data_IF_270247659782
#
_entry.id   IF_270247659782
#
_cell.length_a   1.000
_cell.length_b   1.000
_cell.length_c   1.000
_cell.angle_alpha   90.00
_cell.angle_beta   90.00
_cell.angle_gamma   90.00
#
_symmetry.space_group_name_H-M   'P 1'
#
loop_
_entity.id
_entity.type
_entity.pdbx_description
1 polymer ?
#
# COMPACT_ATOMS: atom_id res chain seq x y z
N UNK A 1 -14.71 28.23 48.06
CA UNK A 1 -13.70 28.92 48.63
C UNK A 1 -14.29 29.74 48.54
N UNK A 2 -14.02 31.71 49.41
CA UNK A 2 -14.50 32.42 49.63
C UNK A 2 -13.54 33.40 48.74
N UNK A 3 -14.41 33.51 47.19
CA UNK A 3 -13.56 34.77 46.68
C UNK A 3 -12.97 36.25 47.39
N UNK A 4 -11.15 35.89 47.19
CA UNK A 4 -11.26 37.27 47.14
C UNK A 4 -11.61 38.63 46.30
N UNK A 5 -11.99 39.39 46.88
CA UNK A 5 -12.30 40.84 45.29
C UNK A 5 -11.27 40.83 45.14
N UNK A 6 -9.77 41.33 45.35
CA UNK A 6 -9.04 41.81 44.58
C UNK A 6 -8.22 40.52 43.61
N UNK A 7 -8.72 39.37 44.72
CA UNK A 7 -7.71 38.47 43.43
C UNK A 7 -8.61 38.04 42.52
N UNK A 8 -10.07 38.34 41.93
CA UNK A 8 -11.01 38.37 41.17
C UNK A 8 -10.37 39.90 40.19
N UNK A 9 -10.40 40.66 40.86
CA UNK A 9 -10.01 42.10 40.42
C UNK A 9 -8.52 41.68 38.83
N UNK A 10 -7.05 41.33 39.98
CA UNK A 10 -6.65 40.72 39.10
C UNK A 10 -6.31 39.59 38.35
N UNK A 11 -7.44 38.91 38.60
CA UNK A 11 -7.56 37.68 37.52
C UNK A 11 -7.81 38.45 36.20
N UNK A 12 -9.38 39.48 35.99
CA UNK A 12 -10.02 39.47 35.53
C UNK A 12 -9.03 40.63 34.38
N UNK A 13 -7.87 41.59 35.19
CA UNK A 13 -7.18 42.25 34.58
C UNK A 13 -6.00 41.47 33.94
N UNK A 14 -5.57 40.48 34.34
CA UNK A 14 -4.73 39.40 33.63
C UNK A 14 -5.55 39.34 32.28
N UNK A 15 -6.52 38.54 32.38
CA UNK A 15 -7.39 38.00 31.06
C UNK A 15 -7.46 39.01 30.54
N UNK A 16 -7.35 40.72 30.45
CA UNK A 16 -8.12 41.23 29.49
C UNK A 16 -6.34 41.60 28.80
N UNK A 17 -5.61 41.19 29.28
CA UNK A 17 -4.48 41.76 28.88
C UNK A 17 -4.21 40.58 28.25
N UNK A 18 -4.12 39.59 28.45
CA UNK A 18 -4.29 38.03 27.62
C UNK A 18 -4.63 38.34 25.99
N UNK A 19 -5.79 38.21 26.45
CA UNK A 19 -7.03 38.65 25.69
C UNK A 19 -6.81 39.33 24.24
N UNK A 20 -5.78 41.15 25.00
CA UNK A 20 -5.58 41.86 24.12
C UNK A 20 -4.09 41.38 23.28
N UNK A 21 -3.56 40.77 23.95
CA UNK A 21 -1.98 40.01 23.33
C UNK A 21 -2.75 39.05 22.14
N UNK A 22 -3.72 38.06 22.54
CA UNK A 22 -4.17 37.19 21.92
C UNK A 22 -5.02 37.39 20.50
N UNK A 23 -5.78 38.53 20.67
CA UNK A 23 -6.15 39.27 19.41
C UNK A 23 -5.25 39.39 18.12
N UNK A 24 -3.91 39.98 18.40
CA UNK A 24 -2.88 39.70 17.27
C UNK A 24 -2.69 38.48 17.11
N UNK A 25 -3.07 37.55 15.93
CA UNK A 25 -2.62 36.33 15.42
C UNK A 25 -1.16 36.32 15.14
N UNK A 26 -0.48 37.41 14.89
CA UNK A 26 1.25 37.43 15.00
C UNK A 26 1.46 37.07 16.34
N UNK A 27 1.01 37.51 17.33
CA UNK A 27 1.71 36.57 18.73
C UNK A 27 1.26 35.06 18.85
N UNK A 28 0.48 34.82 18.41
CA UNK A 28 0.04 33.26 18.69
C UNK A 28 0.89 32.29 17.23
N UNK A 29 1.36 33.24 16.54
CA UNK A 29 2.23 32.74 15.72
C UNK A 29 3.49 32.36 15.66
N UNK A 30 4.00 33.78 16.65
CA UNK A 30 5.34 33.28 17.03
C UNK A 30 5.33 32.40 18.14
N UNK A 31 4.45 32.10 19.07
CA UNK A 31 4.54 31.19 20.21
C UNK A 31 4.82 30.19 19.30
N UNK A 32 3.79 29.51 18.52
CA UNK A 32 3.85 28.37 17.66
C UNK A 32 5.23 28.00 16.98
N UNK A 33 5.83 29.64 15.96
CA UNK A 33 6.87 29.15 15.72
C UNK A 33 8.09 28.95 16.44
N UNK A 34 8.03 29.45 17.85
CA UNK A 34 9.06 29.64 18.74
C UNK A 34 9.00 27.85 19.38
N UNK A 35 8.01 27.33 19.57
CA UNK A 35 7.86 26.09 19.61
C UNK A 35 8.41 24.96 18.52
N UNK A 36 7.96 25.70 17.19
CA UNK A 36 8.48 24.08 16.32
C UNK A 36 10.50 24.66 16.51
N UNK A 37 10.58 25.88 16.46
CA UNK A 37 12.20 25.77 17.01
C UNK A 37 13.00 25.37 18.02
N UNK A 38 12.26 25.18 19.03
CA UNK A 38 12.42 24.42 19.91
C UNK A 38 12.34 22.79 20.02
N UNK A 39 11.12 22.45 19.56
CA UNK A 39 11.34 20.85 18.87
C UNK A 39 12.53 20.16 18.14
N UNK A 40 12.58 21.04 17.14
CA UNK A 40 12.92 20.43 16.33
C UNK A 40 14.64 20.23 16.45
N UNK A 41 15.16 21.19 17.63
CA UNK A 41 16.67 21.08 18.10
C UNK A 41 16.66 19.36 18.73
N UNK A 42 15.41 18.98 19.37
CA UNK A 42 15.08 17.94 20.76
C UNK A 42 15.57 16.48 19.81
N UNK A 43 15.74 15.30 20.05
CA UNK A 43 15.92 14.26 19.61
C UNK A 43 14.90 13.35 20.21
N UNK A 44 14.68 12.25 19.09
CA UNK A 44 13.83 11.24 19.28
C UNK A 44 13.56 10.53 21.36
N UNK A 45 14.78 9.99 21.03
CA UNK A 45 14.76 9.58 22.64
C UNK A 45 14.86 10.41 23.37
N UNK A 46 15.02 11.70 23.45
CA UNK A 46 14.74 12.51 24.40
C UNK A 46 13.42 12.80 24.68
N UNK A 47 12.55 12.88 24.01
CA UNK A 47 10.98 13.25 23.71
C UNK A 47 10.27 12.05 24.04
N UNK A 48 9.96 10.81 22.82
CA UNK A 48 9.38 9.68 23.02
C UNK A 48 10.53 8.49 23.44
N UNK A 49 10.26 7.39 23.92
CA UNK A 49 11.16 6.36 24.56
C UNK A 49 10.48 5.29 23.13
N UNK A 50 10.64 4.23 22.94
CA UNK A 50 10.75 3.53 21.84
C UNK A 50 9.46 2.52 22.71
N UNK A 51 9.17 2.24 23.87
CA UNK A 51 7.78 1.76 24.64
C UNK A 51 6.78 3.03 24.16
N UNK A 52 6.95 4.24 24.11
CA UNK A 52 5.62 5.18 24.48
C UNK A 52 5.09 5.06 22.97
N UNK A 53 5.99 4.84 21.88
CA UNK A 53 5.54 4.70 20.65
C UNK A 53 4.96 3.75 20.14
N UNK A 54 6.20 2.12 20.59
CA UNK A 54 4.93 1.49 20.22
C UNK A 54 4.33 1.02 20.74
N UNK A 55 3.63 1.37 21.74
CA UNK A 55 2.27 0.65 22.87
C UNK A 55 1.01 1.93 21.96
N UNK A 56 1.71 3.11 21.54
CA UNK A 56 0.28 3.96 20.39
C UNK A 56 0.44 3.35 19.58
N UNK A 57 1.66 2.91 18.60
CA UNK A 57 1.03 2.21 17.57
C UNK A 57 0.38 0.85 16.92
N UNK A 58 0.84 0.03 18.45
CA UNK A 58 0.24 -1.04 18.27
C UNK A 58 -1.68 -0.97 18.46
N UNK A 59 -1.85 0.09 19.92
CA UNK A 59 -3.17 0.12 19.85
C UNK A 59 -3.71 0.59 18.65
N UNK A 60 -3.27 1.78 17.98
CA UNK A 60 -3.66 2.03 16.77
C UNK A 60 -4.00 1.65 16.15
N UNK A 61 -3.22 0.18 15.34
CA UNK A 61 -2.93 -0.61 13.89
C UNK A 61 -3.80 -1.68 14.18
N UNK A 62 -3.73 -2.41 15.60
CA UNK A 62 -4.20 -3.71 16.16
C UNK A 62 -5.49 -3.53 16.90
N UNK A 63 -5.26 -2.65 17.93
CA UNK A 63 -6.45 -2.59 18.68
C UNK A 63 -7.76 -2.24 18.44
N UNK A 64 -7.45 -1.04 17.57
CA UNK A 64 -8.39 0.49 16.69
C UNK A 64 -9.02 -0.41 15.55
N UNK A 65 -10.09 -0.87 15.40
CA UNK A 65 -10.92 -1.22 14.00
C UNK A 65 -11.05 0.05 13.19
N UNK A 66 -11.01 0.00 12.06
CA UNK A 66 -11.98 0.97 10.92
C UNK A 66 -13.18 1.49 11.26
N UNK A 67 -13.38 2.63 11.37
CA UNK A 67 -14.72 2.49 11.64
C UNK A 67 -15.61 2.48 10.17
N UNK A 68 -16.85 2.25 10.15
CA UNK A 68 -18.19 2.43 8.90
C UNK A 68 -17.64 3.17 8.53
N UNK A 69 -17.67 4.54 8.91
CA UNK A 69 -17.83 5.91 7.81
C UNK A 69 -16.30 5.96 7.25
N UNK A 70 -15.12 5.41 7.58
CA UNK A 70 -14.20 5.87 7.28
C UNK A 70 -13.79 4.74 6.22
N UNK A 71 -14.42 3.46 5.97
CA UNK A 71 -14.64 2.60 5.46
C UNK A 71 -15.69 2.95 3.85
N UNK A 72 -16.31 3.33 4.27
CA UNK A 72 -17.43 3.88 2.99
C UNK A 72 -16.52 5.48 2.37
N UNK A 73 -15.77 5.88 2.95
CA UNK A 73 -15.29 7.05 2.66
C UNK A 73 -14.19 6.36 1.28
N UNK A 74 -13.23 5.56 2.40
CA UNK A 74 -12.26 4.96 1.43
C UNK A 74 -12.79 4.22 -0.11
N UNK A 75 -14.11 3.38 0.14
CA UNK A 75 -14.73 3.43 -1.72
C UNK A 75 -14.95 4.12 -2.16
N UNK A 76 -15.42 5.43 -1.42
CA UNK A 76 -16.09 6.84 -2.42
C UNK A 76 -15.04 7.10 -2.95
N UNK A 77 -13.48 7.54 -2.17
CA UNK A 77 -12.27 8.07 -2.91
C UNK A 77 -11.94 7.29 -3.97
N UNK A 78 -12.11 5.87 -4.04
CA UNK A 78 -11.33 5.19 -4.99
C UNK A 78 -12.97 5.25 -6.10
N UNK A 79 -13.87 5.23 -5.99
CA UNK A 79 -15.36 5.37 -6.66
C UNK A 79 -14.93 6.58 -7.74
N UNK A 80 -14.41 7.54 -6.79
CA UNK A 80 -14.43 9.05 -7.33
C UNK A 80 -12.84 9.30 -8.34
N UNK A 81 -11.88 8.39 -7.64
CA UNK A 81 -10.41 7.88 -8.80
C UNK A 81 -10.95 7.43 -9.99
N UNK A 82 -11.79 6.40 -10.04
CA UNK A 82 -11.75 5.62 -11.30
C UNK A 82 -12.80 5.99 -12.58
N UNK A 83 -13.49 7.48 -11.95
CA UNK A 83 -14.52 7.73 -12.94
C UNK A 83 -14.10 9.33 -12.83
N UNK A 84 -13.54 9.59 -12.69
CA UNK A 84 -12.94 11.06 -12.94
C UNK A 84 -12.71 11.54 -14.60
N UNK A 85 -13.28 12.13 -14.57
CA UNK A 85 -13.25 12.71 -16.04
C UNK A 85 -11.93 13.19 -16.78
N UNK A 86 -10.71 13.55 -16.07
CA UNK A 86 -9.12 13.05 -16.42
C UNK A 86 -8.85 12.46 -16.96
N UNK A 87 -9.39 10.75 -16.70
CA UNK A 87 -8.87 9.86 -17.22
C UNK A 87 -9.07 9.47 -18.58
N UNK A 88 -10.03 10.28 -18.95
CA UNK A 88 -10.59 10.22 -20.65
C UNK A 88 -9.38 10.69 -21.53
N UNK A 89 -8.61 11.46 -20.62
CA UNK A 89 -7.40 12.31 -21.41
C UNK A 89 -6.50 12.02 -21.24
N UNK A 90 -6.05 11.46 -19.79
CA UNK A 90 -4.66 11.31 -19.13
C UNK A 90 -3.94 9.83 -19.81
N UNK A 91 -3.06 9.78 -20.29
CA UNK A 91 -2.77 8.88 -20.60
C UNK A 91 -1.75 7.88 -19.83
N UNK A 92 -1.54 6.63 -19.18
CA UNK A 92 -0.39 5.49 -19.00
C UNK A 92 0.53 6.14 -18.59
N UNK A 93 1.22 6.68 -20.10
CA UNK A 93 2.91 7.34 -19.86
C UNK A 93 2.70 8.35 -18.92
N UNK A 94 1.98 9.20 -19.03
CA UNK A 94 1.50 10.68 -18.18
C UNK A 94 1.54 10.76 -17.03
N UNK A 95 1.44 9.54 -16.30
CA UNK A 95 1.58 9.18 -14.64
C UNK A 95 2.66 8.37 -14.86
N UNK A 96 2.90 6.97 -15.67
CA UNK A 96 4.11 6.56 -15.06
C UNK A 96 5.30 6.91 -16.07
N UNK A 97 6.16 7.14 -15.82
CA UNK A 97 7.28 7.48 -16.44
C UNK A 97 8.30 6.48 -16.78
N UNK A 98 8.26 6.52 -18.29
CA UNK A 98 8.89 5.34 -19.05
C UNK A 98 10.51 4.66 -18.23
N UNK A 99 11.26 5.91 -17.82
CA UNK A 99 12.04 5.24 -16.72
C UNK A 99 12.17 4.84 -15.80
N UNK A 100 10.64 4.74 -15.21
CA UNK A 100 10.53 4.13 -13.91
C UNK A 100 10.39 3.21 -14.23
N UNK A 101 9.29 2.53 -15.68
CA UNK A 101 9.38 1.53 -16.00
C UNK A 101 10.61 0.61 -16.47
N UNK A 102 11.42 1.02 -17.12
CA UNK A 102 12.79 0.39 -17.56
C UNK A 102 13.60 0.27 -16.45
N UNK A 103 13.79 0.77 -15.37
CA UNK A 103 14.24 1.02 -13.96
C UNK A 103 14.12 -0.87 -13.43
N UNK A 104 12.38 -0.86 -13.49
CA UNK A 104 11.71 -2.00 -12.91
C UNK A 104 11.61 -3.54 -13.99
N UNK A 105 11.89 -2.71 -15.05
CA UNK A 105 12.51 -3.67 -16.37
C UNK A 105 13.87 -4.65 -15.72
N UNK A 106 14.71 -3.59 -15.68
CA UNK A 106 16.12 -4.19 -15.46
C UNK A 106 16.17 -4.69 -14.30
N UNK A 107 15.68 -4.34 -12.95
CA UNK A 107 15.70 -4.71 -11.52
C UNK A 107 15.34 -6.05 -12.02
N UNK A 108 13.74 -6.31 -11.86
CA UNK A 108 13.23 -7.49 -12.52
C UNK A 108 13.88 -8.76 -13.18
N UNK A 109 14.24 -8.27 -14.28
CA UNK A 109 15.27 -9.28 -15.63
C UNK A 109 16.43 -9.45 -14.33
N UNK A 110 17.34 -8.60 -13.72
CA UNK A 110 18.39 -9.13 -13.25
C UNK A 110 18.27 -9.91 -12.09
N UNK A 111 16.90 -10.41 -12.10
CA UNK A 111 16.58 -11.12 -10.99
C UNK A 111 16.74 -12.73 -11.54
N UNK A 112 17.30 -13.49 -12.07
CA UNK A 112 17.62 -14.45 -12.96
C UNK A 112 17.14 -15.76 -12.17
N UNK A 113 17.86 -16.10 -10.54
CA UNK A 113 17.52 -17.04 -9.59
C UNK A 113 15.97 -16.73 -9.58
N UNK A 114 15.83 -15.74 -9.06
CA UNK A 114 14.05 -15.65 -8.49
C UNK A 114 13.07 -16.25 -9.91
N UNK A 115 13.74 -15.90 -10.97
CA UNK A 115 12.65 -16.48 -11.63
C UNK A 115 12.77 -18.04 -12.23
N UNK A 116 14.09 -18.03 -12.41
CA UNK A 116 14.17 -20.25 -12.33
C UNK A 116 13.55 -20.63 -11.33
N UNK A 117 14.09 -19.85 -10.25
CA UNK A 117 12.96 -20.84 -8.87
C UNK A 117 11.32 -20.73 -9.30
N UNK A 118 10.86 -20.07 -9.96
CA UNK A 118 9.29 -19.88 -9.51
C UNK A 118 8.93 -20.36 -11.29
N UNK A 119 9.54 -20.91 -12.27
CA UNK A 119 9.79 -21.54 -13.53
C UNK A 119 9.69 -23.32 -13.02
N UNK A 120 10.75 -23.60 -12.04
CA UNK A 120 11.00 -24.56 -11.44
C UNK A 120 9.50 -24.98 -10.70
N UNK A 121 9.34 -24.13 -9.87
CA UNK A 121 8.03 -24.57 -8.91
C UNK A 121 7.03 -24.87 -9.31
N UNK A 122 6.73 -24.31 -10.39
CA UNK A 122 5.51 -23.80 -11.51
C UNK A 122 5.69 -25.55 -11.88
N UNK A 123 6.55 -25.91 -13.25
CA UNK A 123 7.16 -27.18 -14.20
C UNK A 123 7.16 -27.95 -12.83
N UNK A 124 7.81 -28.26 -11.97
CA UNK A 124 7.23 -29.18 -11.50
C UNK A 124 6.18 -29.61 -10.29
N UNK A 125 5.23 -28.49 -10.69
CA UNK A 125 3.74 -28.78 -9.96
C UNK A 125 3.15 -29.94 -10.91
N UNK A 126 2.31 -31.30 -10.39
CA UNK A 126 1.71 -31.77 -10.60
C UNK A 126 0.51 -31.37 -11.33
N UNK A 127 0.01 -30.62 -11.09
CA UNK A 127 -1.24 -29.82 -12.07
C UNK A 127 -0.35 -29.62 -13.52
N UNK A 128 0.53 -29.22 -13.56
CA UNK A 128 1.24 -28.66 -14.86
C UNK A 128 1.32 -30.19 -15.49
N UNK A 129 1.92 -31.13 -14.73
CA UNK A 129 2.58 -32.23 -15.30
C UNK A 129 1.13 -32.76 -16.07
N UNK A 130 0.18 -33.20 -15.48
CA UNK A 130 -1.27 -33.33 -15.81
C UNK A 130 -2.01 -32.31 -17.00
N UNK A 131 -1.54 -31.36 -17.33
CA UNK A 131 -2.22 -30.31 -18.44
C UNK A 131 -1.15 -30.65 -19.56
N UNK A 132 -0.19 -30.76 -19.20
CA UNK A 132 0.64 -31.32 -20.55
C UNK A 132 0.29 -32.97 -21.20
N UNK A 133 0.01 -33.25 -20.24
CA UNK A 133 -0.67 -35.06 -20.44
C UNK A 133 -1.79 -34.64 -21.50
N UNK A 134 -2.69 -34.05 -20.49
CA UNK A 134 -3.91 -33.98 -21.74
C UNK A 134 -4.06 -33.53 -23.13
N UNK A 135 -3.00 -31.90 -23.08
CA UNK A 135 -2.96 -31.55 -24.11
C UNK A 135 -2.06 -32.56 -25.46
N UNK A 136 -0.99 -33.27 -24.90
CA UNK A 136 -0.21 -33.82 -25.82
C UNK A 136 -1.40 -35.29 -26.16
N UNK A 137 -2.10 -35.70 -25.16
CA UNK A 137 -3.70 -36.42 -25.46
C UNK A 137 -4.51 -36.10 -26.27
N UNK A 138 -4.58 -35.42 -26.13
CA UNK A 138 -5.62 -33.96 -26.71
C UNK A 138 -5.46 -33.76 -28.55
N UNK A 139 -4.02 -33.04 -28.20
CA UNK A 139 -3.71 -33.12 -30.01
C UNK A 139 -3.29 -33.50 -30.42
N UNK A 140 -3.16 -35.21 -30.31
CA UNK A 140 -2.86 -36.58 -30.70
C UNK A 140 -4.40 -37.20 -31.17
N UNK A 141 -5.40 -37.32 -30.34
CA UNK A 141 -6.34 -37.22 -30.34
C UNK A 141 -7.32 -36.43 -31.98
N UNK A 142 -6.89 -35.57 -31.63
CA UNK A 142 -7.62 -34.21 -32.85
C UNK A 142 -6.55 -34.18 -34.16
N UNK A 143 -5.23 -34.92 -33.83
CA UNK A 143 -4.49 -34.95 -34.96
C UNK A 143 -5.06 -36.47 -35.88
N UNK A 144 -5.63 -37.84 -34.98
CA UNK A 144 -6.12 -38.93 -35.58
C UNK A 144 -6.98 -38.48 -35.99
N UNK A 145 -8.20 -38.15 -35.51
CA UNK A 145 -9.64 -37.68 -35.85
C UNK A 145 -9.29 -36.74 -37.09
N UNK A 146 -8.90 -35.81 -36.97
CA UNK A 146 -8.99 -34.90 -38.16
C UNK A 146 -8.30 -35.34 -39.83
N UNK A 147 -6.96 -36.66 -39.08
CA UNK A 147 -6.66 -36.85 -40.15
C UNK A 147 -6.88 -38.15 -40.90
N UNK A 148 -8.04 -39.01 -40.12
CA UNK A 148 -9.19 -39.46 -40.65
C UNK A 148 -10.07 -39.01 -41.41
N UNK A 149 -10.22 -38.11 -41.07
CA UNK A 149 -11.34 -37.02 -41.64
C UNK A 149 -10.80 -36.39 -43.34
N UNK A 150 -9.89 -36.76 -43.36
CA UNK A 150 -9.33 -36.45 -44.64
C UNK A 150 -9.54 -37.32 -45.69
N UNK A 151 -10.51 -37.76 -45.84
CA UNK A 151 -11.41 -38.94 -47.01
C UNK A 151 -12.22 -37.68 -47.82
N UNK A 152 -11.44 -38.42 -49.34
CA UNK A 152 -11.59 -38.34 -50.52
C UNK A 152 -11.12 -37.01 -51.06
N UNK A 153 -9.56 -37.27 -51.72
CA UNK A 153 -9.19 -36.81 -53.27
C UNK A 153 -9.33 -37.78 -53.87
N UNK A 154 -10.09 -37.78 -55.23
CA UNK A 154 -10.14 -38.36 -55.87
C UNK A 154 -8.60 -38.57 -56.75
N UNK A 155 -8.35 -40.29 -57.17
CA UNK A 155 -7.08 -40.35 -58.09
C UNK A 155 -5.95 -40.85 -57.34
N UNK A 156 -5.92 -41.23 -55.58
CA UNK A 156 -4.69 -42.14 -54.96
C UNK A 156 -5.36 -43.34 -54.84
N UNK A 157 -5.26 -44.36 -55.58
CA UNK A 157 -6.72 -45.57 -55.28
C UNK A 157 -4.95 -46.31 -55.34
N UNK A 158 -3.38 -46.28 -54.93
CA UNK A 158 -2.51 -47.37 -55.18
C UNK A 158 -1.72 -47.36 -54.22
N UNK A 159 -2.01 -46.50 -53.52
CA UNK A 159 -0.68 -46.22 -52.13
C UNK A 159 -1.20 -46.82 -51.01
N UNK A 160 -2.45 -46.61 -50.98
CA UNK A 160 -3.56 -47.01 -49.68
C UNK A 160 -3.21 -48.70 -49.30
N UNK A 161 -2.62 -49.42 -50.33
CA UNK A 161 -2.86 -51.25 -49.80
C UNK A 161 -1.44 -51.17 -48.75
N UNK A 162 -0.51 -50.40 -48.74
CA UNK A 162 1.25 -50.34 -47.74
C UNK A 162 0.68 -50.45 -46.24
N UNK A 163 0.25 -49.41 -46.42
CA UNK A 163 -0.11 -48.89 -44.60
C UNK A 163 -1.69 -49.39 -44.06
N UNK A 164 -2.04 -50.47 -44.92
CA UNK A 164 -2.98 -50.55 -44.07
C UNK A 164 -2.85 -51.79 -42.57
N UNK A 165 -1.53 -52.52 -42.91
CA UNK A 165 -1.43 -53.33 -41.82
C UNK A 165 -0.66 -53.27 -40.45
N UNK A 166 -0.90 -51.44 -40.24
CA UNK A 166 -0.04 -51.18 -39.08
C UNK A 166 -1.57 -50.40 -38.18
N UNK A 167 -2.65 -49.88 -38.78
CA UNK A 167 -3.43 -49.18 -38.69
C UNK A 167 -4.50 -50.23 -38.61
N UNK A 168 -4.78 -51.37 -38.52
CA UNK A 168 -5.62 -52.24 -37.80
C UNK A 168 -5.70 -52.75 -36.87
N UNK A 169 -4.17 -53.16 -36.14
CA UNK A 169 -4.02 -53.68 -35.12
C UNK A 169 -4.02 -52.58 -33.50
N UNK A 170 -4.21 -51.67 -34.01
CA UNK A 170 -4.32 -50.53 -32.56
C UNK A 170 -5.62 -49.75 -32.66
N UNK A 171 -6.05 -50.68 -31.68
CA UNK A 171 -7.64 -50.33 -31.12
C UNK A 171 -7.39 -49.00 -30.49
N UNK A 172 -7.99 -47.05 -30.75
CA UNK A 172 -8.04 -46.32 -30.55
C UNK A 172 -7.58 -46.34 -28.72
N UNK A 173 -8.37 -47.47 -27.51
CA UNK A 173 -8.19 -47.48 -26.35
C UNK A 173 -7.10 -47.55 -25.71
N UNK A 174 -5.80 -48.87 -27.03
CA UNK A 174 -4.84 -49.51 -26.50
C UNK A 174 -4.09 -48.39 -26.49
N UNK A 175 -3.95 -47.34 -27.58
CA UNK A 175 -3.06 -46.57 -28.31
C UNK A 175 -2.93 -45.09 -27.19
N UNK A 176 -4.04 -44.85 -26.88
CA UNK A 176 -4.06 -43.61 -25.84
C UNK A 176 -3.82 -43.95 -24.63
N UNK A 177 -4.24 -45.22 -23.55
CA UNK A 177 -3.39 -45.84 -22.69
C UNK A 177 -1.83 -46.39 -22.77
N UNK A 178 -1.43 -46.53 -23.76
CA UNK A 178 0.28 -46.58 -23.90
C UNK A 178 0.53 -45.21 -24.12
N UNK A 179 0.26 -44.50 -24.50
CA UNK A 179 0.65 -42.50 -24.40
C UNK A 179 0.01 -42.13 -23.11
N UNK A 180 -0.73 -42.36 -22.88
CA UNK A 180 -0.94 -41.71 -20.96
C UNK A 180 0.43 -42.76 -20.07
N UNK A 181 -0.06 -43.95 -20.17
CA UNK A 181 1.33 -44.53 -19.43
C UNK A 181 2.89 -44.01 -19.92
N UNK A 182 3.50 -43.74 -21.30
CA UNK A 182 4.45 -43.21 -21.48
C UNK A 182 4.75 -41.70 -20.83
N UNK A 183 4.08 -41.06 -21.10
CA UNK A 183 3.62 -39.62 -21.04
C UNK A 183 3.62 -39.81 -19.07
N UNK A 184 3.40 -40.52 -18.71
CA UNK A 184 3.42 -40.62 -17.01
C UNK A 184 4.78 -40.69 -16.64
N UNK A 185 5.40 -41.97 -17.43
CA UNK A 185 6.47 -42.39 -17.00
C UNK A 185 7.38 -41.63 -17.47
N UNK A 186 7.16 -40.99 -18.17
CA UNK A 186 8.70 -39.69 -18.60
C UNK A 186 8.46 -38.28 -18.23
N UNK A 187 7.28 -37.92 -17.31
CA UNK A 187 6.62 -37.08 -16.58
C UNK A 187 8.03 -36.05 -16.08
N UNK A 188 8.80 -36.71 -15.44
CA UNK A 188 10.27 -35.93 -15.14
C UNK A 188 11.02 -35.41 -15.92
N UNK A 189 10.90 -36.04 -16.83
CA UNK A 189 11.65 -35.42 -18.53
C UNK A 189 11.34 -34.70 -18.98
N UNK A 190 10.21 -34.46 -19.29
CA UNK A 190 9.19 -33.46 -19.84
C UNK A 190 8.98 -32.36 -19.08
N UNK A 191 8.61 -32.49 -18.28
CA UNK A 191 9.10 -31.34 -16.54
C UNK A 191 10.42 -30.64 -16.78
N UNK A 192 11.58 -31.08 -16.67
CA UNK A 192 12.84 -30.72 -16.91
C UNK A 192 12.79 -30.11 -18.34
N UNK A 193 12.43 -30.79 -19.45
CA UNK A 193 12.35 -29.85 -20.49
C UNK A 193 11.55 -28.91 -21.34
N UNK A 194 10.31 -29.16 -20.75
CA UNK A 194 9.58 -27.77 -20.11
C UNK A 194 10.17 -26.42 -19.13
N UNK A 195 10.73 -26.74 -18.25
CA UNK A 195 11.36 -25.66 -17.59
C UNK A 195 13.07 -25.00 -18.33
N UNK A 196 13.52 -26.19 -18.97
CA UNK A 196 14.55 -26.05 -20.13
C UNK A 196 13.86 -24.55 -21.48
N UNK A 197 12.74 -24.52 -21.87
CA UNK A 197 12.11 -24.37 -22.81
C UNK A 197 11.54 -22.96 -22.25
N UNK A 198 11.46 -23.34 -20.77
CA UNK A 198 10.96 -21.44 -20.49
C UNK A 198 11.54 -20.78 -19.77
N UNK A 199 12.85 -21.49 -19.54
CA UNK A 199 14.21 -20.55 -19.29
C UNK A 199 14.76 -19.98 -20.48
N UNK A 200 14.30 -20.80 -21.33
CA UNK A 200 14.62 -20.22 -22.86
C UNK A 200 14.15 -19.00 -23.38
N UNK A 201 12.99 -18.81 -23.03
CA UNK A 201 12.03 -18.07 -23.63
C UNK A 201 11.44 -16.86 -22.80
N UNK A 202 11.79 -17.26 -21.58
CA UNK A 202 11.59 -16.41 -20.33
C UNK A 202 13.29 -16.10 -19.73
N UNK A 203 14.38 -15.75 -20.94
CA UNK A 203 15.24 -14.90 -19.75
C UNK A 203 14.88 -13.84 -20.03
N UNK A 204 16.47 -13.38 -19.42
CA UNK A 204 16.43 -12.02 -18.86
C UNK A 204 16.29 -10.92 -20.09
N UNK A 205 16.86 -10.99 -21.49
CA UNK A 205 16.62 -10.31 -22.60
C UNK A 205 15.39 -10.21 -23.41
N UNK A 206 14.76 -11.22 -23.68
CA UNK A 206 13.09 -11.32 -23.66
C UNK A 206 12.26 -11.27 -22.41
N UNK A 207 12.73 -11.33 -21.36
CA UNK A 207 11.60 -10.43 -20.33
C UNK A 207 12.13 -9.10 -20.48
N UNK A 208 12.85 -8.29 -20.58
CA UNK A 208 13.26 -6.88 -21.16
C UNK A 208 12.26 -6.37 -22.45
N UNK A 209 12.46 -6.84 -23.45
CA UNK A 209 11.95 -7.13 -24.88
C UNK A 209 10.04 -7.39 -24.71
N UNK A 210 9.84 -7.91 -24.09
CA UNK A 210 8.33 -8.19 -23.69
C UNK A 210 8.15 -7.28 -23.03
N UNK A 211 8.82 -6.74 -21.59
CA UNK A 211 7.93 -5.57 -21.17
C UNK A 211 8.17 -3.93 -21.57
N UNK A 212 9.01 -3.86 -22.34
CA UNK A 212 9.24 -3.05 -23.61
C UNK A 212 8.19 -2.77 -24.55
N UNK A 213 7.57 -4.12 -24.89
CA UNK A 213 6.50 -4.35 -26.20
C UNK A 213 5.27 -4.13 -25.71
N UNK A 214 5.03 -4.60 -24.06
CA UNK A 214 3.95 -4.51 -23.40
C UNK A 214 3.56 -3.05 -23.16
N UNK A 215 4.97 -2.19 -22.91
CA UNK A 215 4.72 -0.78 -22.16
C UNK A 215 4.60 -0.07 -23.37
N UNK A 216 5.13 -0.14 -24.73
CA UNK A 216 4.73 0.10 -25.99
C UNK A 216 2.95 -0.01 -26.46
N UNK A 217 2.30 -1.09 -25.84
CA UNK A 217 1.11 -0.75 -26.03
C UNK A 217 0.18 -0.33 -25.04
N UNK A 218 0.66 -0.69 -23.93
CA UNK A 218 -0.30 0.24 -22.84
C UNK A 218 -0.26 1.74 -22.80
N UNK A 219 1.05 2.18 -23.05
CA UNK A 219 1.48 3.69 -22.54
C UNK A 219 0.53 4.38 -22.92
N UNK A 220 0.15 4.58 -24.47
CA UNK A 220 -1.12 5.59 -25.31
C UNK A 220 -2.37 5.44 -24.25
N UNK A 221 -2.73 4.79 -23.53
CA UNK A 221 -4.13 4.09 -22.82
C UNK A 221 -4.35 4.89 -22.14
N UNK A 222 -5.58 5.33 -22.58
CA UNK A 222 -6.40 6.19 -21.54
C UNK A 222 -6.53 5.47 -19.99
N UNK A 223 -6.23 6.53 -19.04
CA UNK A 223 -6.35 5.74 -17.70
C UNK A 223 -7.91 5.14 -17.54
N UNK A 224 -9.04 5.74 -17.80
CA UNK A 224 -10.39 5.47 -18.12
C UNK A 224 -10.29 3.52 -18.57
N UNK A 225 -9.76 3.23 -19.07
CA UNK A 225 -9.25 1.74 -19.25
C UNK A 225 -9.68 1.41 -17.75
N UNK A 226 -9.27 1.32 -17.45
CA UNK A 226 -9.36 0.83 -15.51
C UNK A 226 -10.57 0.45 -15.64
N UNK A 227 -11.28 1.36 -15.21
CA UNK A 227 -12.96 1.51 -15.13
C UNK A 227 -13.87 0.21 -16.15
N UNK A 228 -13.41 -0.31 -16.46
CA UNK A 228 -13.92 -1.55 -17.39
C UNK A 228 -13.33 -2.97 -16.61
N UNK A 229 -11.99 -2.92 -16.07
CA UNK A 229 -11.92 -4.26 -15.01
C UNK A 229 -12.26 -4.13 -13.59
N UNK A 230 -12.94 -3.29 -13.02
CA UNK A 230 -12.84 -2.65 -11.93
C UNK A 230 -14.40 -2.55 -11.77
N UNK A 231 -15.49 -3.47 -11.65
CA UNK A 231 -16.81 -3.46 -10.77
C UNK A 231 -17.22 -1.81 -9.85
N UNK A 232 -17.25 -0.78 -10.50
CA UNK A 232 -17.56 0.18 -9.86
C UNK A 232 -18.73 0.57 -8.57
N UNK A 233 -20.10 -0.30 -9.12
CA UNK A 233 -21.34 -0.67 -8.49
C UNK A 233 -20.95 -1.53 -7.39
N UNK A 234 -19.32 -2.72 -7.42
CA UNK A 234 -19.58 -3.46 -5.91
C UNK A 234 -18.41 -3.05 -5.13
N UNK A 235 -17.58 -1.63 -5.75
CA UNK A 235 -16.65 -1.18 -4.80
C UNK A 235 -17.04 -1.38 -3.37
N UNK A 236 -18.26 -1.08 -2.94
CA UNK A 236 -18.43 -0.87 -1.24
C UNK A 236 -18.31 -2.44 -1.05
N UNK A 237 -18.87 -3.40 -1.44
CA UNK A 237 -18.53 -4.76 -1.31
C UNK A 237 -17.46 -5.58 -1.43
N UNK A 238 -16.33 -4.83 -2.11
CA UNK A 238 -14.75 -5.43 -2.89
C UNK A 238 -14.39 -4.81 -1.12
N UNK A 239 -14.51 -3.45 -1.15
CA UNK A 239 -13.32 -2.75 -0.12
C UNK A 239 -13.83 -3.22 1.56
N UNK A 240 -15.02 -3.19 1.95
CA UNK A 240 -15.35 -4.17 2.99
C UNK A 240 -15.03 -5.72 2.81
N UNK A 241 -14.62 -6.49 2.13
CA UNK A 241 -14.05 -7.72 1.66
C UNK A 241 -12.67 -7.53 2.15
N UNK A 242 -11.77 -6.36 1.63
CA UNK A 242 -10.65 -5.80 1.42
C UNK A 242 -10.75 -5.45 3.08
N UNK A 243 -11.36 -5.06 4.24
CA UNK A 243 -11.15 -4.74 5.22
C UNK A 243 -12.06 -5.91 6.15
N UNK A 244 -11.97 -7.18 5.84
CA UNK A 244 -12.00 -8.19 6.40
C UNK A 244 -10.87 -9.04 6.20
N UNK A 245 -9.89 -8.84 5.32
CA UNK A 245 -8.92 -9.25 5.39
C UNK A 245 -8.14 -8.93 6.32
N UNK A 246 -8.05 -7.44 6.33
CA UNK A 246 -7.14 -6.51 7.25
C UNK A 246 -7.68 -6.91 8.62
N UNK A 247 -9.06 -6.78 9.29
CA UNK A 247 -9.45 -7.42 10.40
C UNK A 247 -8.81 -8.42 11.19
N UNK A 248 -8.96 -9.51 10.15
CA UNK A 248 -8.29 -10.58 10.51
C UNK A 248 -6.23 -10.79 10.41
N UNK A 249 -5.86 -9.75 9.59
CA UNK A 249 -4.45 -9.97 9.79
C UNK A 249 -3.67 -8.87 10.51
N UNK A 250 -4.77 -8.41 11.21
CA UNK A 250 -4.43 -7.03 12.43
C UNK A 250 -4.74 -7.82 13.89
N UNK A 251 -5.45 -8.72 14.18
CA UNK A 251 -5.37 -9.54 15.13
C UNK A 251 -4.28 -10.89 14.93
N UNK A 252 -3.30 -11.08 13.76
CA UNK A 252 -2.40 -12.01 13.99
C UNK A 252 -1.73 -11.84 14.72
N UNK A 253 -1.29 -12.88 15.38
CA UNK A 253 0.61 -12.51 15.56
C UNK A 253 1.57 -11.94 14.71
N UNK A 254 1.37 -13.00 13.51
CA UNK A 254 2.55 -12.05 12.33
C UNK A 254 2.49 -10.71 12.49
N UNK A 255 1.60 -9.99 12.03
CA UNK A 255 1.47 -8.84 11.97
C UNK A 255 2.16 -7.96 13.62
N UNK A 256 1.19 -8.81 14.40
CA UNK A 256 1.98 -7.68 15.91
C UNK A 256 3.11 -7.57 16.08
N UNK A 257 4.15 -8.92 15.78
CA UNK A 257 5.57 -9.09 15.90
C UNK A 257 6.52 -8.14 14.66
N UNK A 258 5.50 -8.52 13.75
CA UNK A 258 6.25 -7.82 12.00
C UNK A 258 6.29 -5.61 12.76
N UNK A 259 4.91 -5.51 13.08
CA UNK A 259 4.84 -3.69 13.68
C UNK A 259 5.82 -4.04 14.83
N UNK A 260 5.83 -4.73 15.79
CA UNK A 260 6.78 -4.37 16.66
C UNK A 260 8.25 -4.22 16.65
N UNK A 261 8.83 -5.36 15.16
CA UNK A 261 9.93 -5.39 15.36
C UNK A 261 10.48 -4.01 13.80
N UNK A 262 9.59 -3.78 13.51
CA UNK A 262 9.65 -2.66 12.50
C UNK A 262 9.74 -1.45 13.12
N UNK A 263 8.51 -1.35 13.89
CA UNK A 263 8.66 0.06 14.90
C UNK A 263 10.40 0.19 15.77
N UNK A 264 10.96 -1.04 16.06
CA UNK A 264 12.18 -1.01 16.95
C UNK A 264 13.06 -0.81 16.02
N UNK A 265 12.88 -1.39 14.96
CA UNK A 265 13.96 -1.12 13.82
C UNK A 265 13.75 0.38 13.11
N UNK A 266 13.01 1.58 12.94
CA UNK A 266 13.06 2.44 12.88
C UNK A 266 13.70 3.42 14.49
N UNK A 267 12.96 3.06 15.55
CA UNK A 267 13.47 3.77 16.38
C UNK A 267 15.04 3.57 16.93
N UNK A 268 15.70 2.39 16.49
CA UNK A 268 16.78 2.63 17.00
C UNK A 268 17.58 3.42 15.93
N UNK A 269 17.40 3.17 14.35
CA UNK A 269 17.70 4.03 13.59
C UNK A 269 17.59 5.40 13.73
N UNK A 270 16.62 5.78 14.58
CA UNK A 270 16.08 7.47 14.65
C UNK A 270 16.46 7.99 15.55
N UNK A 271 16.75 7.15 17.19
CA UNK A 271 16.66 7.84 18.32
C UNK A 271 17.52 8.80 18.67
N UNK A 272 18.24 8.79 17.88
CA UNK A 272 19.82 9.93 18.38
C UNK A 272 19.32 10.95 17.02
N UNK A 273 18.86 11.30 15.75
CA UNK A 273 18.76 11.81 15.24
C UNK A 273 17.29 13.17 15.93
N UNK A 274 17.78 13.98 15.35
CA UNK A 274 16.82 14.98 15.92
C UNK A 274 15.49 15.64 15.10
N UNK A 275 14.57 15.90 15.43
CA UNK A 275 13.38 16.09 15.09
C UNK A 275 13.15 16.94 13.29
N UNK A 276 14.33 18.17 13.74
CA UNK A 276 14.68 18.74 12.38
C UNK A 276 14.96 17.37 11.11
N UNK A 277 15.45 16.28 11.44
CA UNK A 277 16.29 15.59 10.32
C UNK A 277 14.77 14.58 9.74
N UNK A 278 13.89 14.13 10.75
CA UNK A 278 12.84 13.18 11.02
C UNK A 278 12.01 14.27 10.35
N UNK A 279 11.37 15.48 10.76
CA UNK A 279 10.56 15.78 9.63
C UNK A 279 10.67 15.97 8.32
N UNK A 280 12.27 16.80 7.76
CA UNK A 280 12.37 16.83 6.69
C UNK A 280 12.47 15.29 5.33
N UNK A 281 12.47 14.28 5.97
CA UNK A 281 12.41 12.70 5.19
C UNK A 281 10.88 12.59 4.65
N UNK A 282 9.84 13.53 5.86
CA UNK A 282 8.95 13.56 5.18
C UNK A 282 8.35 14.90 4.57
N UNK A 283 9.08 15.34 3.90
CA UNK A 283 9.54 17.09 3.15
C UNK A 283 8.49 17.73 4.47
N UNK A 284 8.85 18.34 5.52
CA UNK A 284 8.10 19.18 6.42
C UNK A 284 9.57 19.93 6.93
N UNK A 285 9.69 20.76 6.51
CA UNK A 285 11.00 21.94 6.91
C UNK A 285 10.32 23.37 7.41
N UNK A 286 11.24 24.02 7.67
CA UNK A 286 10.78 25.57 7.97
C UNK A 286 10.17 26.35 7.43
N UNK A 287 10.00 26.11 5.70
CA UNK A 287 8.95 26.94 4.73
C UNK A 287 8.00 26.43 4.89
N UNK A 288 7.87 25.13 5.10
CA UNK A 288 6.60 24.54 4.91
C UNK A 288 5.53 25.11 6.30
N UNK A 289 6.08 25.18 7.11
CA UNK A 289 6.18 25.90 8.69
C UNK A 289 5.12 27.18 8.77
N UNK A 290 5.81 28.18 8.19
CA UNK A 290 6.19 29.73 8.08
C UNK A 290 5.52 29.76 7.00
N UNK A 291 5.39 29.39 5.60
CA UNK A 291 4.82 30.05 4.56
C UNK A 291 3.20 29.44 3.98
N UNK A 292 2.94 28.10 4.80
CA UNK A 292 1.82 27.30 4.18
C UNK A 292 0.94 26.65 5.38
N UNK A 293 1.37 26.49 7.11
CA UNK A 293 0.69 26.08 7.63
C UNK A 293 0.44 27.02 8.44
N UNK A 294 1.28 28.30 8.51
CA UNK A 294 0.69 29.00 9.58
C UNK A 294 -0.66 29.83 8.75
N UNK A 295 -0.71 29.72 7.67
CA UNK A 295 -1.77 30.66 7.20
C UNK A 295 -3.15 29.35 7.29
N UNK A 296 -3.38 28.33 7.05
CA UNK A 296 -3.87 27.01 7.93
C UNK A 296 -4.26 27.18 9.29
N UNK A 297 -3.60 27.61 9.98
CA UNK A 297 -3.58 27.81 11.69
C UNK A 297 -4.46 28.97 12.20
N UNK A 298 -3.97 30.12 11.27
CA UNK A 298 -4.65 31.49 11.37
C UNK A 298 -6.28 31.50 11.80
N UNK A 299 -7.36 30.68 10.76
CA UNK A 299 -8.15 30.75 11.56
C UNK A 299 -9.02 30.09 12.57
N UNK A 300 -8.01 29.17 12.75
CA UNK A 300 -8.11 27.73 14.05
C UNK A 300 -8.32 28.66 15.18
N UNK A 301 -7.12 29.24 14.99
CA UNK A 301 -7.19 30.62 16.32
C UNK A 301 -8.18 31.64 16.43
N UNK A 302 -8.27 31.91 15.16
CA UNK A 302 -8.96 33.12 15.79
C UNK A 302 -10.61 32.82 15.71
N UNK A 303 -10.68 31.60 15.69
CA UNK A 303 -12.44 30.95 16.52
C UNK A 303 -12.08 30.65 17.60
N UNK A 304 -11.14 30.13 18.26
CA UNK A 304 -10.71 30.12 19.27
C UNK A 304 -10.76 31.07 20.31
N UNK A 305 -10.62 31.94 19.72
CA UNK A 305 -10.32 33.44 20.28
C UNK A 305 -11.45 33.76 20.76
N UNK A 306 -12.35 33.47 19.60
CA UNK A 306 -13.52 34.63 19.50
C UNK A 306 -14.90 33.51 20.23
N UNK A 307 -14.32 32.36 20.24
CA UNK A 307 -15.36 31.41 21.46
C UNK A 307 -14.94 31.45 23.00
N UNK A 308 -14.00 32.24 23.06
CA UNK A 308 -13.93 32.73 24.34
C UNK A 308 -12.71 31.48 25.03
N UNK A 309 -12.42 30.62 24.30
CA UNK A 309 -11.75 29.17 24.52
C UNK A 309 -10.64 29.52 25.53
N UNK A 310 -9.34 30.63 24.61
CA UNK A 310 -8.19 30.50 25.57
C UNK A 310 -8.50 31.57 27.27
N UNK A 311 -9.47 32.44 26.98
CA UNK A 311 -9.98 33.31 27.81
C UNK A 311 -10.31 31.89 29.27
N UNK A 312 -11.36 31.23 28.92
CA UNK A 312 -11.22 30.57 30.01
C UNK A 312 -10.38 29.29 29.98
N UNK A 313 -9.31 28.76 29.46
CA UNK A 313 -7.81 28.25 29.54
C UNK A 313 -7.22 29.15 31.09
N UNK A 314 -7.09 30.51 30.17
CA UNK A 314 -6.30 31.27 31.27
C UNK A 314 -7.03 31.21 32.45
N UNK A 315 -7.98 31.60 32.92
CA UNK A 315 -8.97 31.76 34.20
C UNK A 315 -8.67 30.52 34.92
N UNK A 316 -8.85 29.50 34.42
CA UNK A 316 -8.39 28.19 35.00
C UNK A 316 -7.24 27.99 35.66
N UNK A 317 -5.66 28.35 34.91
CA UNK A 317 -5.03 28.84 35.83
C UNK A 317 -4.39 29.33 36.35
N UNK A 318 -5.04 31.02 36.21
CA UNK A 318 -5.19 31.76 37.13
C UNK A 318 -5.59 31.61 38.11
N UNK A 319 -6.77 31.14 38.75
CA UNK A 319 -7.17 30.26 39.84
C UNK A 319 -6.95 29.89 40.36
N UNK A 320 -6.32 28.59 39.45
CA UNK A 320 -5.34 27.90 40.07
C UNK A 320 -3.80 28.33 41.03
N UNK A 321 -3.61 29.16 40.32
CA UNK A 321 -2.33 30.27 40.84
C UNK A 321 -2.64 31.12 42.11
N UNK A 322 -3.58 31.51 42.01
CA UNK A 322 -3.96 33.01 42.77
C UNK A 322 -4.94 32.46 44.49
N UNK A 323 -5.45 31.18 44.25
CA UNK A 323 -6.22 30.32 45.12
C UNK A 323 -4.99 29.09 45.49
N UNK A 324 -3.87 29.47 45.03
CA UNK A 324 -2.72 28.37 45.76
C UNK A 324 -2.57 28.56 47.41
N UNK A 325 -2.39 27.37 47.86
CA UNK A 325 -2.00 27.65 49.38
C UNK A 325 -0.65 28.31 49.06
N UNK A 326 0.58 28.49 48.66
CA UNK A 326 1.50 29.10 48.94
C UNK A 326 1.88 30.21 48.05
N UNK A 327 0.46 31.03 47.64
CA UNK A 327 0.58 32.15 47.07
C UNK A 327 -0.24 33.27 48.18
N UNK A 328 -1.36 32.14 48.88
CA UNK A 328 -2.44 32.64 49.69
C UNK A 328 -1.35 33.20 51.28
N UNK A 329 -0.33 31.77 51.60
CA UNK A 329 0.78 32.66 52.51
C UNK A 329 1.53 33.68 52.33
N UNK A 330 2.03 33.66 50.93
CA UNK A 330 2.45 34.66 50.83
C UNK A 330 1.95 36.42 51.00
N UNK A 331 0.30 36.50 50.81
CA UNK A 331 0.01 37.50 50.72
C UNK A 331 -0.12 37.37 52.06
N UNK A 332 -0.59 36.99 52.58
CA UNK A 332 -1.22 36.64 54.24
C UNK A 332 0.32 36.93 55.25
N UNK A 333 1.30 36.83 55.09
CA UNK A 333 2.27 37.13 55.68
C UNK A 333 2.70 38.69 55.96
N UNK A 334 2.31 39.12 56.94
CA UNK A 334 2.57 40.40 57.40
C UNK A 334 3.98 41.15 57.17
N UNK A 335 4.18 42.04 56.15
CA UNK A 335 5.20 43.04 56.00
C UNK A 335 6.02 43.43 57.07
#
# INVERSE_FOLDING_TARGET
MQKHPLTEQLIEAQLEFLDAEFVQPENIQQEFLSFYLWFRKQTLQDIWSFEQINHLLQKQILDTPASSFLIEQIAEHIRFALVHPVNETTRIADVIPVLTIDKIAQYVAAKSGHRQRLIKTVVNNPAFSAMITQLIQHSIQDYLDNSVMVKHVPGVSRFMKMGKSVLESVTDSSLDNTIAHYLQKNIIKLSQMSENVLNQHFNDEKLYQFQATLWHKIKDMPLSVLKNYIEVQDLPQTVSMGHEIWEHMRQSDYLKKQLHDGIHTWYVRNQARSFDLILRDINIDEALIQNELQKLLQPVIQQMINQGHLRDRARYYLEKFYYSERLQTLLNKPT
#
